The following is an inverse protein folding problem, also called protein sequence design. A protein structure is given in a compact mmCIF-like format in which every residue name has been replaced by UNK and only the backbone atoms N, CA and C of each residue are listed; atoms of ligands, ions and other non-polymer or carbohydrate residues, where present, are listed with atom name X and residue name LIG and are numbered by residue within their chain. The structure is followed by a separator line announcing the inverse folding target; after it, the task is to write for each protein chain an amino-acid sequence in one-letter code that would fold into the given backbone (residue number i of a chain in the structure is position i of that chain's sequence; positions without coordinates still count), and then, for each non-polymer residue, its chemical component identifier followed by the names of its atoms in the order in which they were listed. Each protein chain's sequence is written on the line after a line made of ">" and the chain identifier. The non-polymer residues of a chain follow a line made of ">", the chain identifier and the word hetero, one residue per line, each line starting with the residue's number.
data_IF_535917595258
#
_entry.id   IF_535917595258
#
_cell.length_a   1.000
_cell.length_b   1.000
_cell.length_c   1.000
_cell.angle_alpha   90.00
_cell.angle_beta   90.00
_cell.angle_gamma   90.00
#
_symmetry.space_group_name_H-M   'P 1'
#
loop_
_entity.id
_entity.type
_entity.pdbx_description
1 polymer ?
#
# COMPACT_ATOMS: atom_id res chain seq x y z
N UNK A 1 24.93 -17.26 -15.92
CA UNK A 1 23.78 -16.32 -14.60
C UNK A 1 23.01 -17.02 -13.99
N UNK A 2 22.99 -18.41 -13.75
CA UNK A 2 21.70 -18.68 -12.86
C UNK A 2 22.41 -19.16 -11.41
N UNK A 3 24.04 -19.67 -11.41
CA UNK A 3 24.24 -19.75 -10.21
C UNK A 3 24.31 -18.74 -9.35
N UNK A 4 25.19 -17.46 -9.90
CA UNK A 4 25.18 -16.16 -8.73
C UNK A 4 23.67 -15.46 -8.10
N UNK A 5 22.56 -16.06 -8.96
CA UNK A 5 21.19 -15.86 -8.33
C UNK A 5 20.95 -16.65 -7.21
N UNK A 6 21.49 -18.18 -7.33
CA UNK A 6 20.92 -18.63 -6.32
C UNK A 6 21.93 -18.09 -4.91
N UNK A 7 23.33 -18.34 -5.34
CA UNK A 7 24.15 -17.82 -4.07
C UNK A 7 23.47 -16.53 -3.44
N UNK A 8 23.16 -15.62 -4.10
CA UNK A 8 22.46 -14.46 -3.49
C UNK A 8 21.81 -14.48 -2.95
N UNK A 9 20.49 -15.30 -2.97
CA UNK A 9 19.33 -15.47 -2.70
C UNK A 9 19.95 -16.43 -1.08
N UNK A 10 20.21 -17.50 -1.03
CA UNK A 10 21.07 -17.81 -0.13
C UNK A 10 21.71 -17.49 0.57
N UNK A 11 22.62 -16.23 0.53
CA UNK A 11 23.15 -15.32 1.38
C UNK A 11 21.84 -14.52 2.36
N UNK A 12 21.26 -14.02 1.37
CA UNK A 12 20.05 -13.44 1.95
C UNK A 12 18.89 -13.89 2.85
N UNK A 13 18.74 -15.50 2.39
CA UNK A 13 18.11 -15.75 3.95
C UNK A 13 19.24 -16.28 4.92
N UNK A 14 20.04 -16.28 4.69
CA UNK A 14 21.45 -16.56 5.56
C UNK A 14 20.89 -15.57 6.77
N UNK A 15 21.21 -14.15 6.01
CA UNK A 15 21.37 -12.97 6.73
C UNK A 15 19.62 -12.89 7.31
N UNK A 16 18.85 -12.87 6.90
CA UNK A 16 17.39 -13.01 6.84
C UNK A 16 17.40 -13.73 8.68
N UNK A 17 17.54 -15.39 8.27
CA UNK A 17 17.70 -15.76 9.45
C UNK A 17 18.24 -15.41 10.50
N UNK A 18 19.34 -14.59 10.87
CA UNK A 18 20.60 -14.39 11.39
C UNK A 18 19.65 -13.19 12.06
N UNK A 19 19.15 -12.05 11.22
CA UNK A 19 18.53 -11.08 12.52
C UNK A 19 17.42 -11.35 12.97
N UNK A 20 16.54 -12.61 12.57
CA UNK A 20 15.33 -13.36 12.96
C UNK A 20 15.52 -13.53 14.35
N UNK A 21 17.00 -13.55 14.51
CA UNK A 21 17.16 -13.78 15.99
C UNK A 21 18.20 -13.47 16.88
N UNK A 22 18.37 -11.83 16.36
CA UNK A 22 18.43 -10.72 17.06
C UNK A 22 16.95 -10.56 17.97
N UNK A 23 17.30 -9.56 19.57
CA UNK A 23 16.39 -8.95 20.06
C UNK A 23 15.47 -8.02 18.87
N UNK A 24 14.18 -8.29 19.29
CA UNK A 24 13.37 -6.98 18.61
C UNK A 24 13.24 -5.69 19.63
N UNK A 25 13.08 -4.51 18.61
CA UNK A 25 13.28 -3.83 19.33
C UNK A 25 11.63 -2.68 19.37
N UNK A 26 11.12 -2.17 20.05
CA UNK A 26 9.93 -1.79 20.35
C UNK A 26 9.78 -0.79 19.60
N UNK A 27 9.79 -0.78 18.03
CA UNK A 27 9.32 0.01 17.20
C UNK A 27 8.82 -0.62 16.31
N UNK A 28 7.80 0.74 15.45
CA UNK A 28 6.89 0.13 14.44
C UNK A 28 7.58 0.23 12.99
N UNK A 29 7.34 -0.67 11.84
CA UNK A 29 7.80 -0.72 10.39
C UNK A 29 6.38 -0.35 9.86
N UNK A 30 6.84 0.62 8.94
CA UNK A 30 5.82 1.01 8.17
C UNK A 30 6.19 0.56 6.83
N UNK A 31 5.44 0.18 5.71
CA UNK A 31 5.31 -0.14 4.51
C UNK A 31 3.97 0.28 3.82
N UNK A 32 3.56 1.16 2.51
CA UNK A 32 2.92 1.20 1.95
C UNK A 32 3.21 1.17 0.74
N UNK A 33 2.05 0.56 -0.63
CA UNK A 33 2.19 0.32 -1.77
C UNK A 33 3.41 -0.26 -2.55
N UNK A 34 4.31 -1.06 -1.54
CA UNK A 34 5.64 -1.65 -1.63
C UNK A 34 6.43 -0.10 -1.73
N UNK A 35 6.58 0.75 -0.87
CA UNK A 35 7.26 1.33 -0.63
C UNK A 35 7.26 2.45 -1.52
N UNK A 36 6.17 2.43 -2.21
CA UNK A 36 5.79 3.71 -3.15
C UNK A 36 6.30 5.26 -2.63
N UNK A 37 5.04 5.24 -1.31
CA UNK A 37 5.14 6.81 -0.33
C UNK A 37 4.86 6.41 0.27
N UNK A 38 4.75 7.46 1.34
CA UNK A 38 4.32 7.56 2.76
C UNK A 38 2.31 7.93 2.17
N UNK A 39 2.27 7.06 2.56
CA UNK A 39 0.56 7.31 2.20
C UNK A 39 -0.25 6.05 2.55
N UNK A 40 -1.52 6.42 2.47
CA UNK A 40 -2.73 5.40 2.97
C UNK A 40 -2.52 5.17 4.44
N UNK A 41 -3.53 3.64 4.55
CA UNK A 41 -3.73 3.50 6.52
C UNK A 41 -2.15 3.73 7.04
N UNK A 42 -1.37 3.24 6.42
CA UNK A 42 -0.17 3.40 6.83
C UNK A 42 0.21 4.33 7.77
N UNK A 43 0.08 5.17 6.63
CA UNK A 43 0.28 7.06 6.86
C UNK A 43 -0.69 7.50 8.18
N UNK A 44 -1.43 7.19 8.03
CA UNK A 44 -2.63 7.56 8.67
C UNK A 44 -2.38 7.02 10.68
N UNK A 45 -1.78 5.87 10.59
CA UNK A 45 -1.37 5.24 11.94
C UNK A 45 -0.27 6.07 12.05
N UNK A 46 0.33 6.19 11.32
CA UNK A 46 1.87 6.95 11.73
C UNK A 46 1.68 8.08 12.43
N UNK A 47 1.01 8.96 12.24
CA UNK A 47 0.89 9.93 12.78
C UNK A 47 -0.31 10.09 13.65
N UNK A 48 -1.17 9.05 14.04
CA UNK A 48 -1.23 8.91 15.34
C UNK A 48 -0.96 8.13 16.25
N UNK A 49 0.46 7.24 15.90
CA UNK A 49 1.36 7.05 16.99
C UNK A 49 2.02 7.87 16.87
N UNK A 50 2.86 9.03 16.76
CA UNK A 50 3.58 9.97 16.64
C UNK A 50 3.02 11.18 17.99
N UNK A 51 1.30 10.96 17.94
CA UNK A 51 0.91 11.67 18.94
C UNK A 51 0.57 10.82 20.09
N UNK A 52 0.42 9.48 20.34
CA UNK A 52 -0.20 8.86 21.03
C UNK A 52 0.96 7.93 22.14
N UNK A 53 2.21 8.04 21.20
CA UNK A 53 3.19 7.26 21.48
C UNK A 53 4.53 7.74 21.51
N UNK A 54 6.13 7.06 21.83
CA UNK A 54 7.23 7.34 21.75
C UNK A 54 7.86 6.62 21.09
N UNK A 55 7.18 5.67 20.14
CA UNK A 55 7.78 4.54 19.51
C UNK A 55 8.47 4.86 18.30
N UNK A 56 9.72 4.64 18.07
CA UNK A 56 10.45 4.54 16.60
C UNK A 56 9.54 4.15 15.76
N UNK A 57 9.71 5.19 14.53
CA UNK A 57 9.31 4.49 13.14
C UNK A 57 10.04 4.39 12.43
N UNK A 58 9.73 3.03 11.38
CA UNK A 58 10.45 3.06 10.11
C UNK A 58 9.77 3.06 9.28
N UNK A 59 10.12 3.88 8.10
CA UNK A 59 9.19 3.61 6.82
C UNK A 59 10.18 3.33 6.34
N UNK A 60 9.58 2.11 4.86
CA UNK A 60 10.00 1.36 3.91
C UNK A 60 9.81 1.94 2.42
N UNK A 61 10.86 2.88 2.25
CA UNK A 61 10.44 3.60 0.82
C UNK A 61 11.40 2.94 -0.29
N UNK A 62 11.05 3.06 -1.49
CA UNK A 62 11.78 2.96 -2.59
C UNK A 62 12.90 3.79 -2.79
N UNK A 63 12.30 5.33 -2.89
CA UNK A 63 13.76 6.56 -2.46
C UNK A 63 12.90 6.91 -0.88
N UNK A 64 13.87 6.62 -0.14
CA UNK A 64 14.27 7.23 1.24
C UNK A 64 14.60 8.58 0.80
N UNK A 65 13.76 8.95 2.68
CA UNK A 65 13.66 10.88 2.79
C UNK A 65 14.17 10.76 3.80
N UNK A 66 14.62 12.11 4.18
CA UNK A 66 14.49 12.46 5.66
C UNK A 66 13.09 13.13 6.08
N UNK A 67 12.72 12.57 7.71
CA UNK A 67 11.74 13.42 8.05
C UNK A 67 12.58 14.26 9.93
N UNK A 68 11.65 15.09 9.71
CA UNK A 68 11.67 16.64 10.65
C UNK A 68 11.42 15.59 12.07
N UNK A 69 10.40 14.87 12.38
CA UNK A 69 10.59 14.00 13.20
C UNK A 69 11.68 12.97 14.07
N UNK A 70 12.58 13.58 14.99
CA UNK A 70 13.77 12.59 15.04
C UNK A 70 13.37 11.17 15.13
N UNK A 71 12.52 10.74 15.36
CA UNK A 71 11.48 9.21 16.03
C UNK A 71 11.25 8.59 14.85
N UNK A 72 11.48 9.23 13.73
CA UNK A 72 11.21 8.61 11.98
C UNK A 72 12.12 8.70 11.56
N UNK A 73 12.43 7.55 10.66
CA UNK A 73 13.08 7.17 9.76
C UNK A 73 13.01 6.30 9.08
N UNK A 74 13.75 6.66 7.25
CA UNK A 74 13.45 5.85 6.52
C UNK A 74 14.53 4.74 5.81
N UNK A 75 14.28 3.34 5.16
CA UNK A 75 15.12 2.41 4.60
C UNK A 75 14.92 2.06 3.32
N UNK A 76 15.46 2.02 2.37
CA UNK A 76 15.55 1.63 1.20
C UNK A 76 14.74 0.11 1.12
N UNK A 77 13.50 0.32 0.47
CA UNK A 77 13.00 -0.77 0.12
C UNK A 77 13.04 -2.31 -0.03
N UNK A 78 13.26 -3.04 0.20
CA UNK A 78 14.31 -4.54 -0.22
C UNK A 78 15.63 -4.26 0.10
N UNK A 79 16.64 -3.21 0.79
CA UNK A 79 17.70 -3.12 1.33
C UNK A 79 18.06 -4.31 1.89
N UNK A 80 19.28 -4.61 2.18
CA UNK A 80 19.61 -5.08 4.11
C UNK A 80 19.12 -4.84 5.28
N UNK A 81 18.95 -2.86 4.93
CA UNK A 81 18.51 -2.34 6.12
C UNK A 81 17.06 -2.66 5.93
N UNK A 82 16.34 -2.52 5.30
CA UNK A 82 14.84 -3.15 5.30
C UNK A 82 14.35 -4.63 5.85
N UNK A 83 15.50 -5.56 5.44
CA UNK A 83 15.29 -6.92 5.79
C UNK A 83 15.60 -6.98 7.01
N UNK A 84 17.12 -5.96 7.84
CA UNK A 84 16.98 -6.31 9.15
C UNK A 84 15.91 -5.82 9.80
N UNK A 85 15.27 -4.66 9.40
CA UNK A 85 14.23 -3.94 10.43
C UNK A 85 12.79 -4.69 10.30
N UNK A 86 12.46 -5.79 9.03
CA UNK A 86 11.62 -6.58 9.25
C UNK A 86 11.90 -7.96 9.58
N UNK A 87 12.95 -7.69 10.10
CA UNK A 87 13.47 -8.92 10.81
C UNK A 87 13.42 -8.80 13.06
N UNK A 88 13.67 -7.17 12.87
CA UNK A 88 14.23 -6.84 14.36
C UNK A 88 12.86 -6.05 14.69
N UNK A 89 12.02 -5.62 14.55
CA UNK A 89 10.73 -4.93 14.90
C UNK A 89 9.77 -5.13 15.02
N UNK A 90 9.29 -5.04 16.37
CA UNK A 90 8.28 -5.64 16.90
C UNK A 90 6.95 -5.68 16.25
N UNK A 91 6.27 -4.33 15.69
CA UNK A 91 5.67 -3.97 15.11
C UNK A 91 5.90 -3.73 13.38
N UNK A 92 5.03 -4.54 12.43
CA UNK A 92 5.01 -4.01 11.40
C UNK A 92 3.82 -4.14 11.00
N UNK A 93 3.68 -2.80 9.63
CA UNK A 93 2.35 -2.75 9.35
C UNK A 93 2.58 -2.75 7.83
N UNK A 94 1.58 -3.09 7.07
CA UNK A 94 1.71 -3.33 5.53
C UNK A 94 -0.06 -2.98 4.97
N UNK A 95 -0.10 -2.39 3.94
CA UNK A 95 -1.13 -1.97 3.30
C UNK A 95 -1.12 -2.92 2.19
N UNK A 96 -0.12 -3.98 1.40
CA UNK A 96 -0.01 -5.02 0.41
C UNK A 96 0.38 -6.13 1.10
N UNK A 97 1.32 -6.26 0.86
CA UNK A 97 2.13 -7.83 1.16
C UNK A 97 3.39 -7.50 1.40
N UNK A 98 4.25 -7.89 2.33
CA UNK A 98 5.81 -8.00 2.30
C UNK A 98 6.17 -9.00 1.46
N UNK A 99 7.36 -9.20 1.39
CA UNK A 99 7.89 -10.11 -0.29
C UNK A 99 8.26 -11.07 0.58
N UNK A 100 7.91 -12.27 0.01
CA UNK A 100 8.13 -13.91 0.26
C UNK A 100 9.31 -14.37 1.57
N UNK A 101 10.36 -13.67 1.60
CA UNK A 101 10.88 -13.79 2.51
C UNK A 101 10.88 -13.76 3.97
N UNK A 102 9.40 -12.50 3.87
CA UNK A 102 8.76 -12.45 5.37
C UNK A 102 8.62 -13.87 5.82
N UNK A 103 9.01 -13.63 7.21
CA UNK A 103 8.61 -14.77 8.04
C UNK A 103 8.33 -13.93 9.48
N UNK A 104 7.41 -14.19 9.84
CA UNK A 104 6.84 -13.68 10.78
C UNK A 104 7.55 -14.16 11.82
N UNK A 105 7.93 -13.74 13.33
CA UNK A 105 8.03 -14.07 14.75
C UNK A 105 6.65 -14.20 15.59
N UNK A 106 6.74 -15.04 16.37
CA UNK A 106 5.82 -14.82 17.61
C UNK A 106 5.75 -13.55 18.38
N UNK A 107 6.91 -12.86 18.24
CA UNK A 107 6.87 -11.85 19.33
C UNK A 107 6.98 -10.64 18.53
N UNK A 108 6.49 -11.10 17.28
CA UNK A 108 5.62 -10.00 16.31
C UNK A 108 4.46 -9.92 16.13
N UNK A 109 4.20 -7.90 15.85
CA UNK A 109 2.91 -8.06 15.80
C UNK A 109 2.57 -7.64 14.61
N UNK A 110 1.99 -8.04 13.64
CA UNK A 110 1.79 -7.69 11.94
C UNK A 110 0.32 -7.57 12.12
N UNK A 111 -0.21 -5.77 11.78
CA UNK A 111 -1.33 -5.41 11.00
C UNK A 111 -1.10 -5.37 9.67
N UNK A 112 -1.72 -5.89 9.02
CA UNK A 112 -2.33 -5.51 7.65
C UNK A 112 -3.44 -5.14 7.20
N UNK A 113 -3.36 -3.71 6.98
CA UNK A 113 -4.57 -2.83 6.08
C UNK A 113 -5.21 -2.79 5.23
N UNK A 114 -4.66 -3.84 4.15
CA UNK A 114 -4.90 -3.62 3.07
C UNK A 114 -5.47 -2.41 2.58
N UNK A 115 -5.83 -2.10 1.30
CA UNK A 115 -5.69 -0.79 0.85
C UNK A 115 -7.53 -0.59 -0.26
N UNK A 116 -8.21 -1.07 0.79
CA UNK A 116 -9.95 -0.83 0.21
C UNK A 116 -10.65 -1.73 -0.12
N UNK A 117 -12.18 -1.42 -0.10
CA UNK A 117 -13.27 -2.69 -0.70
C UNK A 117 -12.97 -3.28 -1.51
N UNK A 118 -12.89 -4.36 -2.14
CA UNK A 118 -12.74 -5.04 -3.53
C UNK A 118 -14.17 -4.48 -4.08
N UNK A 119 -13.94 -4.17 -4.96
CA UNK A 119 -15.08 -3.84 -6.30
C UNK A 119 -14.81 -5.30 -7.12
N UNK A 120 -13.10 -4.89 -8.14
CA UNK A 120 -12.48 -6.10 -8.86
C UNK A 120 -12.71 -7.32 -8.19
N UNK A 121 -13.25 -9.13 -9.62
CA UNK A 121 -12.89 -10.28 -8.74
C UNK A 121 -11.47 -9.62 -8.50
N UNK A 122 -10.68 -10.87 -7.60
CA UNK A 122 -9.67 -11.02 -6.99
C UNK A 122 -9.68 -12.50 -6.42
N UNK A 123 -8.45 -12.84 -6.37
CA UNK A 123 -8.09 -14.07 -5.87
C UNK A 123 -8.26 -15.29 -6.16
N UNK A 124 -8.82 -15.93 -6.09
CA UNK A 124 -9.69 -17.64 -6.76
C UNK A 124 -11.06 -16.64 -7.48
N UNK A 125 -11.43 -15.93 -7.29
CA UNK A 125 -12.76 -15.67 -7.93
C UNK A 125 -12.52 -15.36 -9.43
N UNK A 126 -10.91 -15.25 -9.91
CA UNK A 126 -10.33 -14.81 -11.48
C UNK A 126 -9.78 -16.35 -11.59
N UNK A 127 -9.46 -17.32 -11.05
CA UNK A 127 -9.53 -18.62 -11.66
C UNK A 127 -7.74 -17.93 -11.44
N UNK A 128 -6.93 -17.29 -10.68
CA UNK A 128 -5.47 -16.98 -10.93
C UNK A 128 -4.89 -18.75 -10.28
N UNK A 129 -3.77 -19.09 -10.46
CA UNK A 129 -2.85 -19.91 -10.12
C UNK A 129 -2.41 -19.54 -8.79
N UNK A 130 -2.89 -20.57 -7.53
CA UNK A 130 -2.03 -20.26 -6.90
C UNK A 130 -1.03 -19.42 -6.15
N UNK A 131 0.31 -19.51 -7.68
CA UNK A 131 1.74 -19.30 -7.39
C UNK A 131 1.15 -17.72 -7.46
N UNK A 132 -0.25 -16.99 -7.66
CA UNK A 132 0.01 -15.65 -8.46
C UNK A 132 -0.50 -15.43 -7.03
N UNK A 133 -1.36 -15.78 -5.97
CA UNK A 133 -1.39 -15.24 -4.56
C UNK A 133 -1.29 -16.18 -3.32
N UNK A 134 -0.39 -16.74 -3.64
CA UNK A 134 0.43 -17.21 -2.06
C UNK A 134 0.90 -16.52 -1.45
N UNK A 135 1.65 -15.15 -2.28
CA UNK A 135 2.67 -14.36 -1.34
C UNK A 135 1.35 -13.82 -0.10
N UNK A 136 0.23 -13.34 -1.18
CA UNK A 136 -0.99 -12.82 -0.48
C UNK A 136 -1.41 -13.60 0.88
N UNK A 137 -1.90 -14.62 0.17
CA UNK A 137 -2.40 -15.61 1.19
C UNK A 137 -1.33 -15.99 2.62
N UNK A 138 -0.32 -15.38 2.59
CA UNK A 138 0.67 -16.21 3.40
C UNK A 138 1.06 -15.15 4.51
N UNK A 139 0.89 -13.90 3.49
CA UNK A 139 0.95 -12.27 4.29
C UNK A 139 -0.71 -12.55 5.06
N UNK A 140 -1.43 -12.74 4.95
CA UNK A 140 -3.12 -12.83 5.31
C UNK A 140 -2.80 -13.87 6.56
N UNK A 141 -2.82 -15.16 6.08
CA UNK A 141 -1.89 -16.43 7.51
C UNK A 141 -1.68 -15.32 8.68
N UNK A 142 -0.01 -14.99 8.27
CA UNK A 142 0.93 -14.67 9.62
C UNK A 142 0.16 -12.88 10.11
N UNK A 143 -0.80 -12.16 9.46
CA UNK A 143 -1.20 -11.29 10.40
C UNK A 143 -2.26 -11.53 11.37
N UNK A 144 -1.44 -10.64 12.47
CA UNK A 144 -2.46 -10.83 13.97
C UNK A 144 -3.09 -10.22 14.06
N UNK A 145 -3.21 -8.93 12.81
CA UNK A 145 -4.71 -8.32 13.13
C UNK A 145 -4.93 -7.67 11.00
N UNK A 146 -5.98 -8.31 10.85
CA UNK A 146 -6.54 -7.95 9.18
C UNK A 146 -7.20 -7.11 9.58
N UNK A 147 -7.18 -5.64 8.92
CA UNK A 147 -8.12 -4.83 9.15
C UNK A 147 -9.16 -4.79 7.71
N UNK A 148 -10.28 -5.29 8.09
CA UNK A 148 -11.44 -4.51 7.06
C UNK A 148 -12.63 -3.57 7.09
N UNK A 149 -12.34 -3.10 6.17
CA UNK A 149 -13.55 -1.86 5.81
C UNK A 149 -15.12 -2.10 6.27
N UNK A 150 -15.14 -3.38 6.06
CA UNK A 150 -16.66 -3.87 6.43
C UNK A 150 -17.14 -5.21 6.39
N UNK A 151 -18.54 -5.83 6.81
CA UNK A 151 -18.83 -7.03 6.64
C UNK A 151 -18.82 -8.04 5.56
N UNK A 152 -18.87 -6.74 4.61
CA UNK A 152 -18.63 -7.17 2.84
C UNK A 152 -17.19 -7.27 2.39
N UNK A 153 -16.34 -6.93 2.74
CA UNK A 153 -14.90 -7.17 2.41
C UNK A 153 -14.16 -8.51 3.26
N UNK A 154 -14.69 -8.24 4.07
CA UNK A 154 -14.28 -9.57 5.40
C UNK A 154 -14.94 -10.95 4.42
N UNK A 155 -16.33 -11.39 3.96
CA UNK A 155 -17.28 -12.12 3.57
C UNK A 155 -16.37 -12.58 2.10
N UNK A 156 -15.96 -11.36 1.34
CA UNK A 156 -16.25 -11.79 -0.21
C UNK A 156 -14.60 -11.98 -0.46
N UNK A 157 -13.97 -10.59 0.44
CA UNK A 157 -12.10 -10.67 0.01
C UNK A 157 -11.33 -11.81 0.62
N UNK A 158 -11.29 -12.11 2.01
CA UNK A 158 -10.62 -12.30 2.84
C UNK A 158 -11.57 -13.95 3.18
N UNK A 159 -12.58 -14.54 3.64
CA UNK A 159 -13.37 -15.38 3.20
C UNK A 159 -13.55 -15.58 2.21
N UNK A 160 -13.85 -15.47 1.30
CA UNK A 160 -14.25 -15.67 -0.20
C UNK A 160 -12.70 -15.95 -1.17
N UNK A 161 -12.54 -14.59 -1.80
CA UNK A 161 -11.49 -14.70 -2.83
C UNK A 161 -10.22 -15.49 -2.40
N UNK A 162 -9.59 -15.33 -1.22
CA UNK A 162 -8.24 -15.66 -0.58
C UNK A 162 -8.59 -16.77 0.24
N UNK A 163 -9.78 -17.19 0.45
CA UNK A 163 -10.27 -18.45 1.42
C UNK A 163 -9.10 -18.19 2.66
N UNK A 164 -8.73 -17.44 3.29
CA UNK A 164 -8.46 -17.12 4.50
C UNK A 164 -8.73 -17.38 6.26
N UNK A 165 -8.67 -17.77 7.05
CA UNK A 165 -9.33 -17.63 8.59
C UNK A 165 -9.65 -16.13 8.72
N UNK A 166 -10.89 -15.58 9.04
CA UNK A 166 -11.34 -14.54 9.30
C UNK A 166 -11.43 -13.94 10.91
N UNK A 167 -10.86 -15.24 11.82
CA UNK A 167 -10.74 -14.94 13.23
C UNK A 167 -9.90 -13.79 14.17
N UNK A 168 -9.11 -13.28 13.21
CA UNK A 168 -8.30 -11.90 13.57
C UNK A 168 -8.70 -11.25 12.43
N UNK A 169 -9.46 -10.72 11.67
CA UNK A 169 -10.37 -9.68 10.96
C UNK A 169 -10.83 -8.46 11.94
N UNK A 170 -10.57 -7.77 11.68
CA UNK A 170 -11.12 -6.79 12.40
C UNK A 170 -12.05 -5.64 12.07
N UNK A 171 -13.16 -5.54 11.75
CA UNK A 171 -13.86 -4.82 11.32
C UNK A 171 -14.10 -3.13 11.67
N UNK A 172 -13.15 -2.27 11.14
CA UNK A 172 -13.49 -1.06 11.86
C UNK A 172 -13.25 0.44 10.85
N UNK A 173 -13.01 -0.26 9.76
CA UNK A 173 -13.33 1.31 8.65
C UNK A 173 -11.77 1.55 8.80
N UNK A 174 -11.25 2.19 7.90
CA UNK A 174 -9.65 2.51 7.20
C UNK A 174 -9.27 3.95 7.85
N UNK A 175 -8.20 3.83 8.10
CA UNK A 175 -7.23 4.99 8.96
C UNK A 175 -7.68 5.91 8.03
N UNK A 176 -6.99 6.04 6.85
CA UNK A 176 -7.09 6.73 6.04
C UNK A 176 -7.89 7.90 5.48
N UNK A 177 -9.18 7.59 5.75
CA UNK A 177 -10.19 8.22 5.65
C UNK A 177 -10.84 8.73 7.12
N UNK A 178 -10.15 8.32 8.20
CA UNK A 178 -10.83 9.19 9.56
C UNK A 178 -10.97 10.92 9.36
N UNK A 179 -9.74 11.57 8.33
CA UNK A 179 -9.62 12.44 8.06
C UNK A 179 -11.11 13.17 7.53
N UNK A 180 -12.13 12.39 6.70
CA UNK A 180 -13.33 12.67 6.21
C UNK A 180 -14.04 13.18 6.86
N UNK A 181 -14.22 12.67 8.12
CA UNK A 181 -15.36 12.58 9.49
C UNK A 181 -14.77 13.96 10.07
N UNK A 182 -13.63 14.87 10.06
CA UNK A 182 -13.68 15.78 10.38
C UNK A 182 -14.17 17.24 9.75
N UNK A 183 -14.86 17.62 10.51
CA UNK A 183 -15.84 19.01 9.71
C UNK A 183 -14.89 20.32 9.20
N UNK A 184 -15.15 20.47 7.79
CA UNK A 184 -14.03 21.26 6.97
C UNK A 184 -14.87 21.89 6.01
N UNK A 185 -14.38 22.53 5.36
CA UNK A 185 -15.36 23.75 4.02
C UNK A 185 -14.67 22.49 2.87
N UNK A 186 -15.81 21.78 2.51
CA UNK A 186 -15.59 21.07 0.99
C UNK A 186 -15.31 21.87 0.05
N UNK A 187 -14.54 22.13 -0.59
CA UNK A 187 -14.41 22.53 -1.77
C UNK A 187 -15.69 22.32 -3.10
N UNK A 188 -15.37 23.26 -3.55
CA UNK A 188 -16.35 23.04 -5.06
C UNK A 188 -15.75 22.97 -5.95
N UNK A 189 -15.26 21.30 -5.96
CA UNK A 189 -14.73 20.78 -7.17
C UNK A 189 -15.27 19.02 -7.42
N UNK A 190 -15.02 18.94 -9.34
CA UNK A 190 -15.12 17.76 -9.75
C UNK A 190 -14.27 17.12 -9.28
N UNK A 191 -13.78 16.24 -8.76
CA UNK A 191 -12.38 15.06 -8.85
C UNK A 191 -13.20 13.61 -9.83
N UNK A 192 -11.97 13.62 -11.32
CA UNK A 192 -12.12 12.70 -12.13
C UNK A 192 -10.80 12.02 -11.88
N UNK A 193 -11.22 10.41 -11.30
CA UNK A 193 -10.30 9.68 -10.96
C UNK A 193 -10.28 8.53 -11.59
N UNK A 194 -9.75 7.90 -12.86
CA UNK A 194 -10.37 6.81 -13.96
C UNK A 194 -9.76 6.24 -13.24
N UNK A 195 -9.89 4.78 -13.70
CA UNK A 195 -8.74 3.54 -13.14
C UNK A 195 -8.16 3.64 -14.59
N UNK A 196 -6.68 2.66 -14.29
CA UNK A 196 -5.84 2.62 -15.27
C UNK A 196 -6.46 1.00 -16.18
N UNK A 197 -6.25 1.65 -17.04
CA UNK A 197 -6.71 0.86 -18.62
C UNK A 197 -5.29 -0.33 -18.90
N UNK A 198 -5.20 -1.24 -18.83
CA UNK A 198 -3.99 -1.47 -19.79
C UNK A 198 -4.53 -2.93 -20.73
N UNK A 199 -3.60 -2.59 -21.67
CA UNK A 199 -4.02 -3.47 -22.99
C UNK A 199 -2.51 -4.45 -22.55
N UNK A 200 -1.41 -4.00 -21.55
CA UNK A 200 -0.84 -5.09 -20.97
C UNK A 200 -0.05 -4.58 -19.53
N UNK A 201 0.25 -5.16 -19.11
CA UNK A 201 1.51 -4.55 -17.85
C UNK A 201 2.32 -3.87 -18.13
N UNK A 202 3.02 -4.00 -19.15
CA UNK A 202 4.13 -3.33 -19.88
C UNK A 202 4.07 -2.47 -20.61
N UNK A 203 2.92 -1.77 -21.37
CA UNK A 203 2.65 -0.94 -22.52
C UNK A 203 1.44 -0.15 -21.62
N UNK A 204 1.33 0.79 -21.38
CA UNK A 204 0.72 1.97 -21.53
C UNK A 204 -0.30 2.04 -22.80
N UNK A 205 -1.39 1.59 -22.82
CA UNK A 205 -2.35 2.29 -23.68
C UNK A 205 -2.07 3.48 -23.49
N UNK A 206 -2.13 4.38 -24.68
CA UNK A 206 -2.05 5.87 -24.34
C UNK A 206 -3.26 6.37 -24.42
N UNK A 207 -3.78 6.25 -23.38
CA UNK A 207 -5.31 7.01 -22.82
C UNK A 207 -5.13 8.48 -22.54
N UNK A 208 -4.23 8.82 -23.02
CA UNK A 208 -4.13 11.04 -22.52
C UNK A 208 -5.17 11.26 -23.69
N UNK A 209 -5.67 10.75 -24.44
CA UNK A 209 -6.65 11.82 -25.49
C UNK A 209 -8.05 11.16 -24.86
N UNK A 210 -8.13 9.83 -24.43
CA UNK A 210 -9.49 9.61 -23.89
C UNK A 210 -9.65 10.72 -22.52
N UNK A 211 -8.41 10.39 -21.98
CA UNK A 211 -8.32 11.23 -20.74
C UNK A 211 -8.72 12.63 -20.64
N UNK A 212 -8.40 13.04 -21.92
CA UNK A 212 -8.19 14.75 -22.22
C UNK A 212 -9.74 14.98 -22.70
N UNK A 213 -10.42 14.18 -23.65
CA UNK A 213 -11.79 14.19 -24.01
C UNK A 213 -12.43 14.54 -23.27
N UNK A 214 -12.65 13.41 -21.91
CA UNK A 214 -13.18 12.99 -20.85
C UNK A 214 -13.11 14.34 -19.92
N UNK A 215 -12.08 14.89 -19.59
CA UNK A 215 -11.98 16.50 -18.70
C UNK A 215 -12.37 17.39 -19.38
N UNK A 216 -12.23 17.26 -20.78
CA UNK A 216 -13.07 18.68 -21.58
C UNK A 216 -14.30 18.81 -21.26
N UNK A 217 -15.12 17.52 -21.45
CA UNK A 217 -16.58 17.24 -21.71
C UNK A 217 -16.79 17.42 -19.85
N UNK A 218 -16.32 17.16 -19.22
CA UNK A 218 -16.62 17.43 -17.75
C UNK A 218 -16.50 18.64 -17.37
N UNK A 219 -15.25 20.01 -18.16
CA UNK A 219 -15.27 20.81 -17.74
C UNK A 219 -16.54 22.10 -18.14
N UNK A 220 -16.76 21.27 -19.59
CA UNK A 220 -18.46 21.86 -19.89
C UNK A 220 -19.56 21.59 -19.61
N UNK A 221 -19.59 20.59 -18.56
CA UNK A 221 -21.01 20.12 -17.56
C UNK A 221 -20.89 20.82 -16.35
N UNK A 222 -19.96 21.08 -15.80
CA UNK A 222 -19.89 21.10 -14.04
C UNK A 222 -20.36 23.09 -13.95
N UNK A 223 -20.52 23.45 -13.03
CA UNK A 223 -21.48 24.59 -13.26
C UNK A 223 -20.18 25.30 -12.89
N UNK A 224 -20.20 26.86 -13.43
CA UNK A 224 -19.68 28.30 -13.12
C UNK A 224 -19.18 28.27 -11.62
N UNK A 225 -17.90 28.08 -11.20
CA UNK A 225 -17.55 28.36 -10.24
C UNK A 225 -16.42 26.93 -9.59
N UNK A 226 -17.05 25.75 -10.22
CA UNK A 226 -16.73 24.55 -9.89
C UNK A 226 -15.29 23.83 -10.45
N UNK A 227 -14.35 24.09 -9.64
CA UNK A 227 -13.19 23.50 -10.30
C UNK A 227 -13.18 21.84 -10.71
N UNK A 228 -12.88 21.74 -11.78
CA UNK A 228 -12.70 20.00 -12.49
C UNK A 228 -11.07 19.55 -11.80
N UNK A 229 -10.96 18.54 -11.22
CA UNK A 229 -9.61 17.79 -11.22
C UNK A 229 -9.29 17.00 -11.67
N UNK A 230 -8.35 16.53 -11.94
CA UNK A 230 -7.78 15.14 -12.41
C UNK A 230 -7.03 14.70 -11.57
N UNK A 231 -7.24 13.10 -11.56
CA UNK A 231 -6.69 12.12 -10.90
C UNK A 231 -6.19 10.91 -11.03
N UNK A 232 -4.68 11.15 -12.22
CA UNK A 232 -4.49 9.60 -12.83
C UNK A 232 -3.44 8.85 -12.14
N UNK A 233 -3.28 7.37 -12.44
CA UNK A 233 -2.43 6.57 -12.30
C UNK A 233 -1.21 7.00 -12.13
N UNK A 234 -0.16 6.85 -11.25
CA UNK A 234 1.25 7.16 -10.64
C UNK A 234 2.20 6.99 -11.85
N UNK A 235 2.02 5.53 -12.58
CA UNK A 235 2.49 5.80 -14.33
C UNK A 235 2.20 6.95 -15.53
N UNK A 236 1.32 7.52 -15.12
CA UNK A 236 0.98 8.24 -16.21
C UNK A 236 0.99 9.88 -15.68
N UNK A 237 1.23 10.09 -14.30
CA UNK A 237 1.15 11.33 -13.98
C UNK A 237 2.20 12.60 -14.44
N UNK A 238 2.96 11.75 -14.30
CA UNK A 238 4.25 12.50 -15.12
C UNK A 238 4.36 13.14 -16.51
N UNK A 239 3.47 12.13 -17.62
CA UNK A 239 2.79 12.36 -18.63
C UNK A 239 1.74 13.08 -18.86
N UNK A 240 0.89 13.08 -18.19
CA UNK A 240 -0.27 13.80 -17.78
C UNK A 240 0.07 15.51 -17.35
N UNK A 241 0.48 15.44 -16.70
CA UNK A 241 1.44 17.07 -15.89
C UNK A 241 1.98 17.47 -17.74
N UNK A 242 2.72 17.14 -18.00
CA UNK A 242 2.98 18.13 -19.08
C UNK A 242 1.95 18.13 -20.69
N UNK A 243 1.31 17.30 -20.23
CA UNK A 243 0.09 17.21 -21.91
C UNK A 243 -1.04 18.31 -21.72
N UNK A 244 -0.74 19.65 -22.86
CA UNK A 244 -1.21 21.07 -22.43
C UNK A 244 -2.56 20.85 -22.55
N UNK A 245 -3.66 19.65 -22.69
CA UNK A 245 -4.52 19.72 -22.61
C UNK A 245 -5.18 19.21 -21.40
N UNK A 246 -4.49 18.86 -20.75
CA UNK A 246 -4.46 18.46 -19.17
C UNK A 246 -4.22 19.31 -18.37
N UNK A 247 -3.40 20.53 -18.71
CA UNK A 247 -3.06 21.77 -17.59
C UNK A 247 -3.86 22.41 -17.93
N UNK A 248 -5.38 22.58 -16.80
CA UNK A 248 -5.45 23.06 -15.86
C UNK A 248 -5.86 22.54 -14.70
N UNK A 249 -5.67 20.94 -14.74
CA UNK A 249 -6.84 20.24 -13.76
C UNK A 249 -5.70 19.52 -13.15
#
# INVERSE_FOLDING_TARGET
>A
MSGVRNVARSAARRMYARWRRAPLRDAVLLEAFEGTAVACNPAAIAEHLLVRTDLPLVWALREPVPFDDPRVRSVRYRSAAYYRALATTRYVVNNVTFPPLFDKRDDQIYLNTWHGTPLKRMGRDVDAPYSQIANTVANFAAADVLLSTSPYMTSTMYAGAYGVDTGNVVEVGSPRIDVQFVPGDDPDLVLYAPTWQQATYTEAVDDLDEVAGRMAAIAQAVPKGTRPVLRVHGKLAARAARDARLVPY
#
